data_IF_116393651852
#
_entry.id   IF_116393651852
#
_cell.length_a   1.000
_cell.length_b   1.000
_cell.length_c   1.000
_cell.angle_alpha   90.00
_cell.angle_beta   90.00
_cell.angle_gamma   90.00
#
_symmetry.space_group_name_H-M   'P 1'
#
loop_
_entity.id
_entity.type
_entity.pdbx_description
1 polymer ?
#
# COMPACT_ATOMS: atom_id res chain seq x y z
N UNK A 1 -33.61 -9.75 10.18
CA UNK A 1 -32.91 -9.45 8.80
C UNK A 1 -31.41 -9.36 9.44
N UNK A 2 -30.62 -9.08 10.85
CA UNK A 2 -29.72 -8.02 10.64
C UNK A 2 -28.65 -7.98 9.74
N UNK A 3 -28.05 -6.98 9.45
CA UNK A 3 -27.35 -6.54 8.32
C UNK A 3 -26.06 -6.64 8.53
N UNK A 4 -25.57 -7.44 7.68
CA UNK A 4 -24.10 -8.60 7.51
C UNK A 4 -23.37 -7.40 8.19
N UNK A 5 -22.15 -7.58 9.53
CA UNK A 5 -21.71 -6.94 9.92
C UNK A 5 -20.53 -6.71 9.43
N UNK A 6 -19.74 -5.54 8.55
CA UNK A 6 -18.90 -4.64 8.60
C UNK A 6 -17.75 -5.19 8.80
N UNK A 7 -17.37 -5.96 8.23
CA UNK A 7 -15.60 -6.05 8.80
C UNK A 7 -14.62 -4.92 9.60
N UNK A 8 -14.74 -4.55 10.55
CA UNK A 8 -14.11 -3.35 10.90
C UNK A 8 -12.38 -3.44 10.78
N UNK A 9 -12.18 -3.59 9.72
CA UNK A 9 -10.89 -3.68 9.08
C UNK A 9 -10.09 -2.35 9.71
N UNK A 10 -9.52 -2.22 10.60
CA UNK A 10 -8.59 -1.13 11.27
C UNK A 10 -8.45 -0.31 12.53
N UNK A 11 -10.14 -0.79 12.69
CA UNK A 11 -10.55 -0.74 14.25
C UNK A 11 -9.88 -1.02 15.47
N UNK A 12 -9.37 -0.24 16.33
CA UNK A 12 -8.30 -1.00 17.48
C UNK A 12 -9.67 -0.92 18.73
N UNK A 13 -9.73 -1.93 19.50
CA UNK A 13 -11.14 -2.22 20.97
C UNK A 13 -10.13 -2.58 21.77
N UNK A 14 -10.24 -1.78 22.86
CA UNK A 14 -9.76 -1.43 23.71
C UNK A 14 -10.49 -1.79 24.67
N UNK A 15 -10.21 -2.19 26.27
CA UNK A 15 -10.92 -2.33 27.32
C UNK A 15 -10.16 -1.55 28.83
N UNK A 16 -10.65 -0.79 29.52
CA UNK A 16 -9.75 -0.25 30.37
C UNK A 16 -10.70 0.66 31.40
N UNK A 17 -10.34 0.58 32.79
CA UNK A 17 -11.14 1.25 34.15
C UNK A 17 -10.91 2.71 33.77
N UNK A 18 -10.54 3.40 33.09
CA UNK A 18 -10.55 4.79 32.87
C UNK A 18 -11.00 5.38 31.50
N UNK A 19 -11.89 6.13 31.29
CA UNK A 19 -12.17 6.52 30.23
C UNK A 19 -10.74 7.37 29.67
N UNK A 20 -10.41 6.52 28.39
CA UNK A 20 -9.40 7.17 27.28
C UNK A 20 -9.89 8.43 26.54
N UNK A 21 -8.71 9.70 26.97
CA UNK A 21 -8.94 11.04 25.95
C UNK A 21 -8.61 10.95 24.29
N UNK A 22 -9.70 11.67 23.48
CA UNK A 22 -9.63 10.91 22.51
C UNK A 22 -8.95 11.89 21.64
N UNK A 23 -7.56 11.67 21.12
CA UNK A 23 -6.71 12.56 20.81
C UNK A 23 -7.20 12.65 19.04
N UNK A 24 -7.59 13.49 18.50
CA UNK A 24 -7.42 13.54 16.75
C UNK A 24 -6.02 14.56 16.53
N UNK A 25 -5.47 13.59 15.80
CA UNK A 25 -4.16 14.93 14.93
C UNK A 25 -5.06 15.10 14.04
N UNK A 26 -4.79 16.42 13.86
CA UNK A 26 -4.93 17.73 12.59
C UNK A 26 -3.73 17.32 11.33
N UNK A 27 -4.36 16.86 10.83
CA UNK A 27 -3.62 16.44 9.52
C UNK A 27 -3.35 17.63 8.50
N UNK A 28 -2.04 18.08 8.15
CA UNK A 28 -1.98 19.34 7.18
C UNK A 28 -1.65 18.83 5.61
N UNK A 29 -2.86 18.81 5.13
CA UNK A 29 -2.89 18.05 3.61
C UNK A 29 -1.76 18.94 2.39
N UNK A 30 -1.37 20.39 2.69
CA UNK A 30 -0.06 20.93 2.21
C UNK A 30 1.29 20.66 2.42
N UNK A 31 1.23 20.24 3.96
CA UNK A 31 2.54 19.42 3.79
C UNK A 31 2.69 18.86 4.21
N UNK A 32 1.63 17.79 4.04
CA UNK A 32 1.75 16.00 4.22
C UNK A 32 2.42 15.91 5.92
N UNK A 33 2.30 16.75 6.92
CA UNK A 33 2.68 16.77 8.28
C UNK A 33 1.42 16.79 8.74
N UNK A 34 1.79 15.89 10.28
CA UNK A 34 0.60 16.35 11.39
C UNK A 34 0.99 17.87 11.60
N UNK A 35 0.38 18.88 11.42
CA UNK A 35 0.28 19.78 12.14
C UNK A 35 0.22 20.40 14.31
N UNK A 36 -1.03 19.34 14.54
CA UNK A 36 -0.81 19.63 15.49
C UNK A 36 -1.98 18.11 16.11
N UNK A 37 -2.18 18.15 17.72
CA UNK A 37 -2.91 17.43 18.27
C UNK A 37 -4.14 18.35 19.09
N UNK A 38 -5.21 17.80 19.01
CA UNK A 38 -6.61 18.19 19.84
C UNK A 38 -7.01 17.24 20.71
N UNK A 39 -6.72 17.64 21.82
CA UNK A 39 -7.08 16.46 23.01
C UNK A 39 -9.00 16.91 23.43
N UNK A 40 -9.35 15.98 22.68
CA UNK A 40 -11.01 16.06 23.68
C UNK A 40 -11.28 15.21 25.08
N UNK A 41 -10.96 15.53 25.91
CA UNK A 41 -11.28 15.38 26.93
C UNK A 41 -12.46 15.27 27.35
N UNK A 42 -12.77 13.92 27.45
CA UNK A 42 -14.20 13.56 27.60
C UNK A 42 -14.76 13.84 29.12
N UNK A 43 -15.65 14.86 28.90
CA UNK A 43 -16.58 15.54 30.24
C UNK A 43 -16.97 14.69 31.34
N UNK A 44 -16.24 14.48 32.47
CA UNK A 44 -16.80 13.82 33.62
C UNK A 44 -18.28 13.93 34.08
N UNK A 45 -19.45 13.62 32.80
CA UNK A 45 -21.16 14.03 32.91
C UNK A 45 -21.31 12.60 33.95
N UNK A 46 -21.64 13.04 35.06
CA UNK A 46 -22.30 12.51 35.94
C UNK A 46 -23.42 11.39 35.46
N UNK A 47 -22.62 10.09 35.25
CA UNK A 47 -23.37 8.57 35.28
C UNK A 47 -24.34 8.10 36.36
N UNK A 48 -25.38 8.36 36.29
CA UNK A 48 -26.49 7.28 37.38
C UNK A 48 -26.76 5.86 36.93
N UNK A 49 -25.69 5.17 38.02
CA UNK A 49 -26.00 3.70 37.84
C UNK A 49 -24.75 3.19 38.48
N UNK A 50 -24.87 1.87 38.61
CA UNK A 50 -24.55 0.47 39.45
C UNK A 50 -22.44 0.70 39.10
N UNK A 51 -21.53 0.29 40.17
CA UNK A 51 -20.26 0.04 39.88
C UNK A 51 -20.02 -0.23 38.27
N UNK A 52 -19.13 0.60 37.57
CA UNK A 52 -18.59 0.22 36.27
C UNK A 52 -17.46 -0.88 36.45
N UNK A 53 -17.63 -1.86 35.69
CA UNK A 53 -16.56 -2.72 35.55
C UNK A 53 -15.44 -2.25 34.63
N UNK A 54 -15.60 -1.26 33.86
CA UNK A 54 -14.49 -0.23 32.81
C UNK A 54 -15.43 -0.18 31.43
N UNK A 55 -14.79 0.52 30.71
CA UNK A 55 -15.20 0.99 29.47
C UNK A 55 -14.24 0.20 28.27
N UNK A 56 -15.37 0.42 27.08
CA UNK A 56 -14.94 0.02 25.66
C UNK A 56 -14.39 0.85 24.97
N UNK A 57 -13.29 1.10 24.78
CA UNK A 57 -12.90 2.38 23.78
C UNK A 57 -12.69 1.58 22.09
N UNK A 58 -13.25 2.59 21.59
CA UNK A 58 -13.57 2.33 20.20
C UNK A 58 -12.73 3.46 19.32
N UNK A 59 -11.24 3.35 18.58
CA UNK A 59 -10.69 4.47 18.08
C UNK A 59 -10.14 3.88 16.32
N UNK A 60 -10.54 4.79 15.92
CA UNK A 60 -10.53 4.75 14.24
C UNK A 60 -9.32 5.88 13.73
N UNK A 61 -8.30 5.54 14.58
CA UNK A 61 -6.51 6.42 13.86
C UNK A 61 -5.93 5.26 13.00
N UNK A 62 -6.51 4.31 12.01
CA UNK A 62 -6.01 3.77 11.31
C UNK A 62 -5.89 4.55 9.94
N UNK A 63 -4.42 4.06 9.83
CA UNK A 63 -3.95 4.09 8.14
C UNK A 63 -4.39 3.63 7.11
N UNK A 64 -4.79 4.51 6.24
CA UNK A 64 -5.56 3.83 5.11
C UNK A 64 -4.25 3.55 3.70
N UNK A 65 -3.98 2.62 3.09
CA UNK A 65 -3.33 1.99 2.52
C UNK A 65 -4.02 1.18 1.15
N UNK A 66 -3.70 2.43 -0.60
CA UNK A 66 -4.16 1.88 -1.69
C UNK A 66 -3.23 0.73 -2.00
N UNK A 67 -3.87 -0.24 -2.13
CA UNK A 67 -3.57 -2.29 -2.26
C UNK A 67 -4.07 -2.33 -3.52
N UNK A 68 -4.67 -2.17 -4.45
CA UNK A 68 -4.94 -2.64 -6.06
C UNK A 68 -5.27 -1.50 -7.18
N UNK A 69 -5.05 -1.28 -8.53
CA UNK A 69 -5.43 -0.87 -8.96
C UNK A 69 -6.62 0.24 -9.59
N UNK A 70 -7.68 -0.33 -9.00
CA UNK A 70 -9.37 0.45 -8.92
C UNK A 70 -9.65 0.80 -7.14
N UNK A 71 -10.17 2.00 -7.86
CA UNK A 71 -10.50 2.91 -6.60
C UNK A 71 -11.66 2.11 -5.61
N UNK A 72 -11.09 2.73 -4.21
CA UNK A 72 -12.00 1.61 -3.33
C UNK A 72 -10.96 0.51 -2.82
N UNK A 73 -10.05 -0.04 -3.49
CA UNK A 73 -9.07 -1.08 -2.67
C UNK A 73 -8.17 -0.19 -1.91
N UNK A 74 -8.84 -0.32 -1.13
CA UNK A 74 -7.91 0.52 0.27
C UNK A 74 -7.80 -0.68 1.45
N UNK A 75 -6.49 -0.82 2.18
CA UNK A 75 -6.98 -1.70 3.25
C UNK A 75 -6.13 -0.47 4.58
N UNK A 76 -6.61 -0.62 5.36
CA UNK A 76 -6.80 -0.47 6.70
C UNK A 76 -5.82 -0.62 7.57
N UNK A 77 -4.96 -0.38 8.39
CA UNK A 77 -4.14 -1.02 9.39
C UNK A 77 -3.90 0.70 11.02
N UNK A 78 -4.29 0.03 11.75
CA UNK A 78 -3.71 0.88 13.17
C UNK A 78 -3.09 0.40 14.02
N UNK A 79 -1.87 1.28 14.51
CA UNK A 79 -1.15 0.75 15.34
C UNK A 79 -1.23 1.43 16.68
N UNK A 80 -1.46 0.56 17.88
CA UNK A 80 -1.14 0.99 18.91
C UNK A 80 -0.23 1.82 19.52
N UNK A 81 -0.26 2.41 20.64
CA UNK A 81 1.08 3.09 21.11
C UNK A 81 1.67 2.47 22.14
N UNK A 82 3.18 2.29 21.66
CA UNK A 82 3.71 1.24 22.80
C UNK A 82 4.61 1.81 23.48
N UNK A 83 4.23 2.94 24.03
CA UNK A 83 4.76 3.91 24.98
C UNK A 83 4.74 3.05 26.31
N UNK A 84 5.99 2.69 26.99
CA UNK A 84 5.80 2.53 28.11
C UNK A 84 4.64 2.47 29.22
N UNK A 85 3.96 3.29 29.02
CA UNK A 85 2.80 3.82 30.08
C UNK A 85 1.53 3.46 29.50
N UNK A 86 1.83 3.11 28.29
CA UNK A 86 0.38 2.46 27.32
C UNK A 86 0.52 0.84 27.06
N UNK A 87 1.61 0.39 27.50
CA UNK A 87 1.42 -1.05 27.55
C UNK A 87 1.81 -1.88 28.82
N UNK A 88 1.12 -3.23 29.00
CA UNK A 88 1.16 -4.28 30.49
C UNK A 88 0.00 -2.85 31.26
N UNK A 89 -1.39 -2.71 30.92
CA UNK A 89 -1.87 -2.00 31.65
C UNK A 89 -3.17 -3.10 32.62
N UNK A 90 -3.44 -2.27 33.46
CA UNK A 90 -4.28 -3.32 34.42
C UNK A 90 -4.28 -4.97 34.94
N UNK A 91 -3.03 -5.19 35.12
CA UNK A 91 -1.88 -5.87 35.49
C UNK A 91 -2.30 -6.40 37.10
N UNK A 92 -2.66 -7.36 37.71
CA UNK A 92 -2.38 -7.15 38.97
C UNK A 92 -1.44 -8.17 39.71
N UNK A 93 -0.96 -6.96 40.77
CA UNK A 93 0.37 -6.85 41.66
C UNK A 93 0.63 -6.06 42.55
N UNK A 94 1.39 -6.80 43.11
CA UNK A 94 0.91 -6.52 44.56
C UNK A 94 2.14 -5.22 45.02
N UNK A 95 2.96 -4.80 43.92
CA UNK A 95 3.88 -3.48 43.99
C UNK A 95 3.01 -2.36 43.37
N UNK A 96 1.61 -2.71 42.79
CA UNK A 96 0.85 -1.29 42.51
C UNK A 96 1.45 -0.55 41.07
N UNK A 97 2.27 -1.39 40.51
CA UNK A 97 2.42 -1.07 39.10
C UNK A 97 1.55 -0.46 38.32
N UNK A 98 1.47 0.52 37.14
CA UNK A 98 0.06 0.22 36.45
C UNK A 98 0.70 0.13 35.40
N UNK A 99 1.55 0.55 34.85
CA UNK A 99 2.29 0.68 33.55
C UNK A 99 4.07 0.08 33.69
N UNK A 100 5.06 -0.11 32.49
CA UNK A 100 6.36 -0.51 32.20
C UNK A 100 7.25 1.46 33.12
N UNK A 101 6.56 2.37 33.18
CA UNK A 101 6.86 3.51 33.40
C UNK A 101 7.31 3.61 34.76
N UNK A 102 6.06 2.44 35.79
CA UNK A 102 6.30 2.51 37.21
C UNK A 102 6.80 1.38 37.73
N UNK A 103 7.61 0.68 36.82
CA UNK A 103 8.42 -0.28 37.73
C UNK A 103 10.09 0.28 37.93
N UNK A 104 9.87 -0.16 39.94
CA UNK A 104 10.89 0.00 40.91
C UNK A 104 11.20 -1.82 40.55
N UNK A 105 12.44 -1.65 40.98
CA UNK A 105 13.25 -2.90 41.37
C UNK A 105 14.31 -3.08 42.29
N UNK A 106 13.48 -2.76 43.83
CA UNK A 106 14.19 -2.45 45.14
C UNK A 106 14.20 -3.43 45.73
N UNK A 107 13.23 -3.97 45.73
CA UNK A 107 13.24 -5.76 46.23
C UNK A 107 12.84 -6.86 45.42
N UNK A 108 12.54 -8.30 46.06
CA UNK A 108 12.35 -9.33 45.37
C UNK A 108 11.08 -9.45 44.89
N UNK A 109 10.24 -8.53 45.31
CA UNK A 109 8.70 -9.09 45.37
C UNK A 109 8.02 -8.09 44.10
N UNK A 110 8.71 -6.82 44.26
CA UNK A 110 8.81 -5.64 42.93
C UNK A 110 9.20 -5.80 41.62
N UNK A 111 10.54 -6.68 41.90
CA UNK A 111 11.54 -7.86 40.63
C UNK A 111 10.45 -8.64 39.88
N UNK A 112 9.66 -9.46 40.91
CA UNK A 112 9.06 -10.54 40.44
C UNK A 112 7.52 -9.55 39.34
N UNK A 113 7.04 -9.15 39.94
CA UNK A 113 5.84 -8.35 39.28
C UNK A 113 6.48 -7.31 38.37
N UNK A 114 7.56 -6.69 38.13
CA UNK A 114 7.82 -6.38 36.94
C UNK A 114 7.88 -7.41 35.75
N UNK A 115 8.98 -8.31 36.78
CA UNK A 115 9.03 -9.38 35.50
C UNK A 115 7.36 -9.52 34.99
N UNK A 116 5.89 -9.67 35.60
CA UNK A 116 4.76 -10.22 35.15
C UNK A 116 4.17 -9.17 33.81
N UNK A 117 4.88 -7.54 34.23
CA UNK A 117 4.20 -6.50 33.52
C UNK A 117 5.16 -6.38 32.21
N UNK A 118 6.21 -6.81 32.47
CA UNK A 118 6.97 -7.03 30.83
C UNK A 118 6.55 -8.28 29.89
N UNK A 119 6.65 -9.20 30.48
CA UNK A 119 6.23 -10.80 29.72
C UNK A 119 4.56 -10.11 29.00
N UNK A 120 3.76 -9.41 29.80
CA UNK A 120 2.67 -8.73 29.04
C UNK A 120 3.04 -7.84 27.89
N UNK A 121 4.34 -6.98 28.72
CA UNK A 121 4.27 -5.37 27.23
C UNK A 121 4.84 -6.61 25.82
N UNK A 122 5.90 -7.83 26.09
CA UNK A 122 6.12 -8.30 25.26
C UNK A 122 5.31 -9.11 24.29
N UNK A 123 4.36 -9.44 25.19
CA UNK A 123 3.59 -10.89 24.28
C UNK A 123 2.43 -9.70 23.41
N UNK A 124 1.86 -8.11 23.93
CA UNK A 124 1.64 -7.24 23.39
C UNK A 124 2.03 -6.48 22.12
N UNK A 125 3.40 -6.27 22.11
CA UNK A 125 4.38 -6.12 21.31
C UNK A 125 4.84 -7.40 19.57
N UNK A 126 4.47 -8.36 20.70
CA UNK A 126 4.99 -9.53 19.85
C UNK A 126 3.31 -9.62 18.51
N UNK A 127 2.28 -9.39 19.25
CA UNK A 127 0.90 -9.73 18.57
C UNK A 127 0.63 -8.41 17.74
N UNK A 128 1.40 -7.17 17.79
CA UNK A 128 1.30 -5.89 17.43
C UNK A 128 2.15 -6.45 15.83
N UNK A 129 3.38 -7.05 16.38
CA UNK A 129 4.16 -7.14 15.10
C UNK A 129 3.99 -8.57 14.35
N UNK A 130 2.93 -9.58 14.97
CA UNK A 130 2.04 -10.30 13.94
C UNK A 130 1.19 -9.91 12.96
N UNK A 131 0.38 -8.56 13.94
CA UNK A 131 -0.80 -7.96 12.50
C UNK A 131 0.13 -6.93 11.70
N UNK A 132 1.04 -6.42 11.85
CA UNK A 132 1.65 -5.93 10.98
C UNK A 132 2.43 -6.72 10.01
N UNK A 133 3.03 -7.21 10.23
CA UNK A 133 3.58 -8.53 9.37
C UNK A 133 2.48 -9.26 8.58
N UNK A 134 1.32 -9.68 8.80
CA UNK A 134 0.26 -10.07 7.85
C UNK A 134 -0.61 -8.98 7.50
N UNK A 135 -0.78 -7.53 7.58
CA UNK A 135 -0.55 -6.52 6.73
C UNK A 135 0.32 -6.14 5.37
N UNK A 136 1.34 -6.57 5.98
CA UNK A 136 2.57 -6.30 5.12
C UNK A 136 2.52 -7.26 3.75
N UNK A 137 2.65 -8.94 4.39
CA UNK A 137 2.11 -9.54 3.28
C UNK A 137 0.90 -9.58 2.88
N UNK A 138 -0.22 -9.29 3.34
CA UNK A 138 -1.55 -9.07 2.99
C UNK A 138 -1.56 -8.09 1.60
N UNK A 139 -1.43 -7.39 2.45
CA UNK A 139 -1.64 -5.90 1.54
C UNK A 139 -0.17 -5.21 0.53
N UNK A 140 0.36 -5.22 0.93
CA UNK A 140 1.62 -4.64 0.28
C UNK A 140 2.22 -5.56 -0.43
N UNK A 141 2.64 -7.14 -0.22
CA UNK A 141 3.35 -7.91 -0.81
C UNK A 141 2.17 -8.14 -2.47
N UNK A 142 0.78 -8.26 -2.10
CA UNK A 142 -0.27 -8.24 -2.94
C UNK A 142 -0.42 -7.42 -3.78
N UNK A 143 -0.05 -6.33 -3.22
CA UNK A 143 -0.31 -4.98 -3.72
C UNK A 143 0.99 -4.93 -5.08
N UNK A 144 1.93 -5.17 -4.58
CA UNK A 144 3.34 -5.42 -5.28
C UNK A 144 3.53 -6.28 -6.54
N UNK A 145 2.67 -7.74 -6.16
CA UNK A 145 2.15 -8.22 -7.18
C UNK A 145 1.80 -8.46 -8.21
N UNK A 146 0.45 -7.58 -7.89
CA UNK A 146 -0.54 -6.83 -9.04
C UNK A 146 0.24 -5.80 -9.42
N UNK A 147 0.89 -4.81 -9.45
CA UNK A 147 1.65 -4.18 -10.07
C UNK A 147 2.99 -4.60 -10.82
N UNK A 148 3.54 -5.51 -10.31
CA UNK A 148 4.74 -6.39 -11.49
C UNK A 148 3.63 -7.05 -12.72
N UNK A 149 2.87 -8.06 -12.16
CA UNK A 149 1.73 -8.18 -13.56
C UNK A 149 1.36 -6.69 -14.43
N UNK A 150 1.38 -6.14 -13.91
CA UNK A 150 0.54 -4.63 -14.57
C UNK A 150 1.37 -4.36 -15.45
N UNK A 151 2.88 -4.14 -14.95
CA UNK A 151 4.11 -3.67 -15.72
C UNK A 151 4.32 -4.95 -16.72
N UNK A 152 4.64 -5.99 -16.53
CA UNK A 152 4.26 -7.25 -17.63
C UNK A 152 3.71 -7.12 -18.83
N UNK A 153 2.71 -7.01 -18.27
CA UNK A 153 1.36 -6.82 -19.47
C UNK A 153 1.94 -5.30 -20.60
N UNK A 154 1.95 -4.08 -19.88
CA UNK A 154 2.25 -3.02 -20.21
C UNK A 154 3.84 -2.84 -21.26
N UNK A 155 4.79 -3.89 -20.67
CA UNK A 155 6.13 -4.04 -21.56
C UNK A 155 5.96 -4.91 -22.51
N UNK A 156 5.02 -5.86 -22.40
CA UNK A 156 4.43 -6.94 -24.00
C UNK A 156 3.71 -5.86 -24.82
N UNK A 157 2.96 -4.91 -24.57
CA UNK A 157 1.90 -4.10 -25.16
C UNK A 157 2.47 -3.25 -26.18
N UNK A 158 4.01 -2.54 -24.83
CA UNK A 158 5.09 -0.97 -25.77
C UNK A 158 5.72 -2.40 -26.49
N UNK A 159 6.12 -3.69 -26.52
CA UNK A 159 6.79 -4.63 -27.35
C UNK A 159 5.80 -4.57 -28.15
N UNK A 160 4.75 -4.92 -28.53
CA UNK A 160 3.65 -5.03 -30.11
C UNK A 160 3.70 -4.23 -30.52
N UNK A 161 3.73 -2.81 -29.81
CA UNK A 161 3.69 -1.58 -30.27
C UNK A 161 4.43 -0.99 -31.32
N UNK A 162 5.52 -1.36 -30.92
CA UNK A 162 7.28 -1.32 -31.58
C UNK A 162 7.22 -1.83 -32.80
N UNK A 163 7.35 -3.20 -32.43
CA UNK A 163 7.44 -3.54 -34.04
C UNK A 163 6.33 -4.37 -34.90
N UNK A 164 5.00 -3.76 -34.32
CA UNK A 164 4.13 -3.19 -35.51
C UNK A 164 4.38 -2.29 -36.36
N UNK A 165 5.34 -1.15 -35.74
CA UNK A 165 5.85 0.23 -35.79
C UNK A 165 6.88 0.15 -36.69
N UNK A 166 7.97 -0.86 -36.23
CA UNK A 166 8.94 -1.77 -37.30
C UNK A 166 8.63 -2.01 -37.75
N UNK A 167 7.60 -2.91 -38.23
CA UNK A 167 6.92 -3.64 -39.38
C UNK A 167 6.77 -2.81 -40.47
N UNK A 168 5.43 -1.56 -39.97
CA UNK A 168 5.32 -0.61 -41.33
C UNK A 168 6.86 0.21 -41.62
N UNK A 169 7.57 0.38 -40.92
CA UNK A 169 8.32 1.08 -41.75
C UNK A 169 9.57 0.49 -42.52
N UNK A 170 9.75 -1.12 -42.51
CA UNK A 170 10.56 -1.96 -42.61
C UNK A 170 9.54 -2.53 -43.96
N UNK A 171 8.32 -2.26 -44.15
CA UNK A 171 7.80 -2.48 -45.30
C UNK A 171 7.26 -1.53 -46.29
N UNK A 172 7.83 -0.09 -45.96
CA UNK A 172 7.49 1.24 -46.52
C UNK A 172 9.31 0.93 -46.93
N UNK A 173 10.25 1.13 -46.29
CA UNK A 173 11.91 0.60 -46.95
C UNK A 173 11.92 -0.57 -48.14
N UNK A 174 11.28 -1.38 -47.85
CA UNK A 174 11.07 -2.40 -48.77
C UNK A 174 10.31 -1.99 -50.33
N UNK A 175 9.55 -1.54 -49.82
CA UNK A 175 8.59 -0.87 -51.01
C UNK A 175 9.53 0.08 -51.86
N UNK A 176 9.94 1.26 -50.88
CA UNK A 176 10.86 1.97 -51.75
C UNK A 176 12.27 1.17 -52.63
N UNK A 177 12.51 0.26 -51.95
CA UNK A 177 13.70 -0.33 -52.38
C UNK A 177 13.35 -0.82 -53.72
N UNK A 178 12.19 -1.94 -53.09
CA UNK A 178 11.55 -2.19 -54.89
C UNK A 178 11.51 -1.12 -55.80
N UNK A 179 10.91 -0.36 -55.55
CA UNK A 179 10.10 0.84 -56.57
C UNK A 179 11.65 1.19 -57.11
N UNK A 180 13.08 1.71 -56.38
CA UNK A 180 14.47 1.95 -56.73
C UNK A 180 14.73 1.04 -57.58
N UNK A 181 14.77 0.09 -57.58
CA UNK A 181 15.61 -1.63 -58.39
C UNK A 181 14.20 -1.51 -59.66
N UNK A 182 13.15 -1.46 -59.67
CA UNK A 182 12.05 -1.44 -60.71
C UNK A 182 12.34 -0.08 -61.30
N UNK A 183 12.32 0.96 -61.08
CA UNK A 183 12.24 1.90 -61.90
C UNK A 183 13.98 1.66 -62.36
N UNK A 184 15.26 1.31 -61.97
CA UNK A 184 16.39 1.06 -62.53
C UNK A 184 16.37 0.43 -63.78
N UNK A 185 15.55 -0.77 -63.37
CA UNK A 185 15.11 -2.00 -64.32
C UNK A 185 14.68 -1.28 -65.49
N UNK A 186 13.38 -0.46 -65.24
CA UNK A 186 12.71 -0.18 -66.17
C UNK A 186 12.93 1.21 -67.16
N UNK A 187 14.91 1.72 -66.78
CA UNK A 187 14.85 2.41 -67.61
C UNK A 187 16.25 2.09 -68.11
N UNK A 188 16.66 1.03 -67.64
CA UNK A 188 17.55 -0.12 -68.61
C UNK A 188 16.75 -0.65 -69.55
N UNK A 189 15.38 -0.91 -69.31
CA UNK A 189 14.71 -1.74 -70.31
C UNK A 189 14.14 -0.57 -71.88
N UNK A 190 13.70 0.54 -70.69
CA UNK A 190 12.85 1.89 -71.68
C UNK A 190 14.55 2.13 -72.76
N UNK A 191 15.39 2.47 -72.06
CA UNK A 191 17.13 2.67 -72.74
C UNK A 191 17.44 1.40 -73.94
N UNK A 192 16.94 -0.19 -73.64
CA UNK A 192 17.01 -0.56 -75.00
C UNK A 192 15.96 -1.08 -76.23
N UNK A 193 15.01 -0.23 -76.20
CA UNK A 193 13.77 -0.08 -77.08
C UNK A 193 13.71 0.60 -77.79
N UNK A 194 14.18 2.17 -78.21
CA UNK A 194 14.86 2.61 -78.69
C UNK A 194 16.16 2.32 -79.99
N UNK A 195 17.25 1.47 -78.84
CA UNK A 195 17.92 0.71 -79.93
C UNK A 195 17.59 -0.24 -80.84
N UNK A 196 16.44 -0.83 -80.66
CA UNK A 196 15.97 -2.18 -81.39
C UNK A 196 15.24 -1.29 -82.35
N UNK A 197 14.27 -0.12 -82.31
CA UNK A 197 13.85 0.78 -83.48
C UNK A 197 15.03 1.45 -84.27
N UNK A 198 16.09 1.51 -83.58
CA UNK A 198 17.04 2.34 -84.79
C UNK A 198 17.88 1.06 -85.58
N UNK A 199 17.78 0.33 -84.98
CA UNK A 199 18.84 -1.17 -85.99
C UNK A 199 17.18 -1.45 -86.35
N UNK A 200 15.98 -1.43 -86.80
CA UNK A 200 15.16 -1.62 -87.76
C UNK A 200 14.54 -0.75 -88.50
N UNK A 201 15.01 0.35 -88.75
CA UNK A 201 14.81 1.64 -89.32
C UNK A 201 16.04 1.75 -90.25
N UNK A 202 17.10 1.66 -89.69
CA UNK A 202 18.59 1.37 -90.31
C UNK A 202 18.28 0.03 -91.38
N UNK A 203 17.74 -0.68 -91.52
CA UNK A 203 17.64 -1.82 -91.91
C UNK A 203 16.15 -1.87 -93.25
N UNK A 204 15.51 -1.17 -93.10
CA UNK A 204 14.61 -0.91 -94.01
C UNK A 204 15.07 0.21 -94.60
#
# INVERSE_FOLDING_TARGET
SAAPGTVAEGVTVRYGGEPDDIIYEVFNRRENKIAGTLLRQMERGAMVGEDIDGYVHVSQRSLAFQVGPSEGQQRKISIQSISPTKLARNIDNDSQFRSLNDIEVLDVDSAQDALKLIDVAVSEISSLRGDLGSFQKNALESNLSSLRVTRENLVSAESTLADADMAEEMSSLVRNQILMSSGTAMLAQANQVPQSVLTLLERT
#
